data_IF_290704903180
#
_entry.id   IF_290704903180
#
_cell.length_a   1.000
_cell.length_b   1.000
_cell.length_c   1.000
_cell.angle_alpha   90.00
_cell.angle_beta   90.00
_cell.angle_gamma   90.00
#
_symmetry.space_group_name_H-M   'P 1'
#
loop_
_entity.id
_entity.type
_entity.pdbx_description
1 polymer ?
#
# COMPACT_ATOMS: atom_id res chain seq x y z
N UNK A 1 51.67 1.87 -43.15
CA UNK A 1 51.03 2.17 -41.77
C UNK A 1 49.92 2.98 -41.70
N UNK A 2 48.96 1.90 -41.45
CA UNK A 2 47.41 2.46 -41.94
C UNK A 2 46.68 2.98 -40.63
N UNK A 3 46.28 4.02 -40.77
CA UNK A 3 45.38 5.05 -39.96
C UNK A 3 44.18 4.57 -39.16
N UNK A 4 43.73 4.10 -38.15
CA UNK A 4 42.47 3.69 -37.99
C UNK A 4 42.03 5.17 -37.28
N UNK A 5 40.71 5.22 -37.52
CA UNK A 5 39.82 6.09 -37.37
C UNK A 5 39.27 7.06 -36.06
N UNK A 6 39.22 8.60 -35.96
CA UNK A 6 38.20 9.23 -35.15
C UNK A 6 37.33 8.97 -34.56
N UNK A 7 36.83 8.77 -33.75
CA UNK A 7 35.38 9.11 -33.50
C UNK A 7 34.78 7.98 -32.02
N UNK A 8 35.26 8.52 -31.11
CA UNK A 8 34.97 8.12 -29.49
C UNK A 8 34.56 9.69 -28.92
N UNK A 9 33.91 9.67 -27.77
CA UNK A 9 33.18 10.86 -27.34
C UNK A 9 32.11 11.62 -28.23
N UNK A 10 31.62 11.54 -28.31
CA UNK A 10 29.90 12.60 -28.18
C UNK A 10 28.65 11.62 -28.31
N UNK A 11 27.96 10.75 -27.24
CA UNK A 11 27.44 10.14 -27.06
C UNK A 11 26.63 9.64 -25.92
N UNK A 12 27.30 10.52 -24.70
CA UNK A 12 27.34 10.11 -23.18
C UNK A 12 26.89 11.54 -23.18
N UNK A 13 25.81 12.11 -23.13
CA UNK A 13 25.15 13.45 -22.85
C UNK A 13 23.68 13.55 -23.12
N UNK A 14 23.36 12.39 -22.96
CA UNK A 14 21.47 12.06 -22.85
C UNK A 14 20.88 10.87 -22.29
N UNK A 15 21.66 10.20 -22.02
CA UNK A 15 20.88 8.46 -20.87
C UNK A 15 21.39 9.00 -19.55
N UNK A 16 21.37 9.74 -18.65
CA UNK A 16 21.89 9.88 -17.40
C UNK A 16 20.88 10.67 -16.86
N UNK A 17 19.56 11.83 -17.73
CA UNK A 17 18.67 12.58 -17.05
C UNK A 17 17.66 11.90 -16.99
N UNK A 18 17.36 10.79 -17.56
CA UNK A 18 15.98 9.36 -16.94
C UNK A 18 16.85 8.40 -16.01
N UNK A 19 17.46 8.87 -15.06
CA UNK A 19 17.88 8.13 -14.38
C UNK A 19 18.01 8.58 -12.85
N UNK A 20 17.30 9.79 -12.91
CA UNK A 20 16.83 11.01 -11.49
C UNK A 20 15.99 11.35 -11.33
N UNK A 21 14.46 10.00 -11.73
CA UNK A 21 13.41 10.30 -11.61
C UNK A 21 13.10 8.68 -10.93
N UNK A 22 13.81 7.81 -10.95
CA UNK A 22 13.50 6.84 -10.15
C UNK A 22 14.32 5.95 -8.97
N UNK A 23 14.73 7.31 -8.01
CA UNK A 23 14.36 7.12 -6.44
C UNK A 23 13.63 8.40 -5.85
N UNK A 24 12.68 8.00 -6.10
CA UNK A 24 11.71 8.61 -5.40
C UNK A 24 11.63 7.56 -4.62
N UNK A 25 12.13 7.44 -3.39
CA UNK A 25 11.70 6.80 -1.82
C UNK A 25 10.53 5.95 -1.95
N UNK A 26 10.52 5.10 -1.87
CA UNK A 26 9.76 4.03 -1.75
C UNK A 26 9.87 4.14 -0.04
N UNK A 27 8.67 4.52 0.93
CA UNK A 27 9.20 4.82 2.27
C UNK A 27 9.28 3.43 2.61
N UNK A 28 10.34 3.13 2.60
CA UNK A 28 11.24 1.97 3.61
C UNK A 28 10.54 2.69 4.95
N UNK A 29 9.98 1.98 5.56
CA UNK A 29 9.46 2.59 6.94
C UNK A 29 10.04 1.92 7.92
N UNK A 30 11.06 2.83 8.85
CA UNK A 30 11.19 2.49 9.67
C UNK A 30 10.97 1.91 10.91
N UNK A 31 11.83 1.08 11.57
CA UNK A 31 11.52 0.39 12.60
C UNK A 31 9.64 0.18 13.19
N UNK A 32 9.47 1.43 13.16
CA UNK A 32 8.09 1.86 13.81
C UNK A 32 6.94 1.36 13.01
N UNK A 33 7.09 1.06 11.45
CA UNK A 33 5.83 0.45 10.64
C UNK A 33 5.08 -0.08 10.97
N UNK A 34 4.52 -0.53 12.36
CA UNK A 34 4.33 -2.13 12.69
C UNK A 34 2.60 -2.44 12.63
N UNK A 35 2.05 -1.15 12.05
CA UNK A 35 0.38 -1.84 12.51
C UNK A 35 -0.04 -2.20 11.06
N UNK A 36 0.40 -1.31 9.70
CA UNK A 36 -0.21 -1.86 8.71
C UNK A 36 0.46 -2.69 7.78
N UNK A 37 1.69 -3.48 8.82
CA UNK A 37 2.82 -4.29 8.08
C UNK A 37 2.24 -5.16 7.96
N UNK A 38 1.38 -6.24 8.05
CA UNK A 38 -0.05 -7.39 8.18
C UNK A 38 1.37 -8.80 7.83
N UNK A 39 1.68 -8.56 6.57
CA UNK A 39 3.11 -9.75 6.80
C UNK A 39 4.28 -9.81 7.46
N UNK A 40 4.09 -8.71 8.34
CA UNK A 40 5.81 -8.48 8.68
C UNK A 40 6.81 -9.11 8.22
N UNK A 41 7.05 -8.23 6.41
CA UNK A 41 8.10 -8.53 5.90
C UNK A 41 8.87 -6.76 5.88
N UNK A 42 8.36 -5.82 6.77
CA UNK A 42 9.09 -4.47 6.76
C UNK A 42 8.54 -3.57 5.66
N UNK A 43 7.47 -3.95 4.83
CA UNK A 43 6.86 -3.11 3.79
C UNK A 43 5.87 -2.71 3.64
N UNK A 44 5.29 -1.73 3.82
CA UNK A 44 3.80 -1.54 3.75
C UNK A 44 3.42 -1.28 2.26
N UNK A 45 2.82 -2.40 1.95
CA UNK A 45 2.36 -1.86 0.09
C UNK A 45 0.66 -2.55 -0.04
N UNK A 46 0.50 -2.06 -1.43
CA UNK A 46 -0.75 -2.61 -1.29
C UNK A 46 -1.05 -3.90 -2.01
N UNK A 47 0.12 -4.38 -2.66
CA UNK A 47 0.38 -5.69 -3.01
C UNK A 47 0.46 -7.50 -2.26
N UNK A 48 0.98 -6.53 -0.83
CA UNK A 48 0.76 -7.76 0.09
C UNK A 48 -0.53 -7.21 1.11
N UNK A 49 0.18 -6.30 2.06
CA UNK A 49 -0.57 -5.71 3.03
C UNK A 49 -2.25 -5.32 3.19
N UNK A 50 -2.37 -4.22 1.79
CA UNK A 50 -3.69 -4.24 0.87
C UNK A 50 -4.25 -5.31 0.81
N UNK A 51 -3.82 -6.11 -0.47
CA UNK A 51 -4.86 -7.34 -0.48
C UNK A 51 -4.81 -8.33 0.70
N UNK A 52 -4.18 -8.65 2.27
CA UNK A 52 -4.44 -9.46 3.04
C UNK A 52 -5.69 -8.40 3.50
N UNK A 53 -5.81 -7.50 4.01
CA UNK A 53 -6.78 -7.02 4.34
C UNK A 53 -8.00 -6.81 3.45
N UNK A 54 -8.09 -6.77 2.20
CA UNK A 54 -9.35 -7.00 1.20
C UNK A 54 -9.80 -8.25 1.59
N UNK A 55 -9.08 -9.42 1.14
CA UNK A 55 -9.10 -10.76 1.17
C UNK A 55 -9.90 -11.16 2.45
N UNK A 56 -9.33 -10.67 3.87
CA UNK A 56 -9.92 -10.77 4.95
C UNK A 56 -11.25 -10.35 4.85
N UNK A 57 -11.58 -9.10 4.75
CA UNK A 57 -12.76 -7.98 4.66
C UNK A 57 -13.36 -8.84 4.05
N UNK A 58 -13.33 -9.88 2.75
CA UNK A 58 -14.51 -10.75 2.01
C UNK A 58 -14.81 -11.94 2.69
N UNK A 59 -14.15 -12.17 3.47
CA UNK A 59 -14.26 -13.65 3.96
C UNK A 59 -13.79 -14.64 4.15
N UNK A 60 -12.11 -14.56 3.24
CA UNK A 60 -11.09 -15.27 2.59
C UNK A 60 -10.70 -15.34 4.06
N UNK A 61 -10.17 -16.78 3.92
CA UNK A 61 -9.99 -17.23 5.34
C UNK A 61 -8.33 -18.25 5.39
N UNK A 62 -7.62 -18.67 6.49
CA UNK A 62 -6.84 -19.95 6.28
C UNK A 62 -5.85 -19.55 4.88
N UNK A 63 -5.52 -20.87 3.75
CA UNK A 63 -5.05 -20.76 2.43
C UNK A 63 -5.49 -19.93 2.12
N UNK A 64 -6.78 -19.61 1.60
CA UNK A 64 -6.93 -18.83 0.62
C UNK A 64 -6.66 -17.03 1.41
N UNK A 65 -6.79 -16.60 2.20
CA UNK A 65 -6.21 -15.53 2.64
C UNK A 65 -4.38 -15.55 2.15
N UNK A 66 -3.91 -16.34 1.92
CA UNK A 66 -2.58 -15.93 2.04
C UNK A 66 -2.49 -16.50 0.85
N UNK A 67 -2.96 -17.13 -0.40
CA UNK A 67 -2.56 -18.15 -1.45
C UNK A 67 -2.37 -16.91 -2.46
N UNK A 68 -1.23 -17.71 -3.26
CA UNK A 68 0.03 -16.34 -3.92
C UNK A 68 0.39 -15.11 -3.75
N UNK A 69 0.51 -15.35 -2.21
CA UNK A 69 1.74 -13.60 -1.47
C UNK A 69 2.11 -14.31 -0.86
N UNK A 70 3.56 -13.68 -1.14
CA UNK A 70 5.23 -13.76 0.06
C UNK A 70 4.55 -13.23 1.40
N UNK A 71 4.67 -14.38 1.96
CA UNK A 71 4.20 -14.06 3.47
C UNK A 71 5.54 -14.37 4.12
N UNK A 72 6.31 -13.58 4.78
CA UNK A 72 7.51 -13.62 5.68
C UNK A 72 8.07 -14.73 6.40
N UNK A 73 6.86 -15.80 6.25
CA UNK A 73 7.07 -16.88 7.47
C UNK A 73 5.71 -16.67 8.41
N UNK A 74 5.08 -15.69 7.85
CA UNK A 74 3.64 -14.98 8.36
C UNK A 74 2.59 -16.47 8.50
N UNK A 75 2.08 -17.06 9.41
CA UNK A 75 0.77 -18.20 9.31
C UNK A 75 -0.32 -16.98 8.85
N UNK A 76 -1.61 -17.00 7.80
CA UNK A 76 -2.88 -16.89 8.44
C UNK A 76 -3.59 -16.82 9.26
N UNK A 77 -3.13 -17.79 10.16
CA UNK A 77 -3.53 -17.11 11.33
C UNK A 77 -2.83 -15.94 12.33
N UNK A 78 -1.88 -15.60 11.99
CA UNK A 78 -1.01 -14.61 12.90
C UNK A 78 -1.57 -13.56 12.77
N UNK A 79 -1.62 -13.54 10.52
CA UNK A 79 -2.30 -12.51 10.00
C UNK A 79 -3.75 -11.98 10.37
N UNK A 80 -4.54 -12.56 10.14
CA UNK A 80 -6.03 -12.81 11.01
C UNK A 80 -6.39 -11.96 12.32
N UNK A 81 -5.12 -12.60 13.17
CA UNK A 81 -5.27 -12.00 14.39
C UNK A 81 -5.07 -10.41 14.21
N UNK A 82 -3.72 -10.17 13.66
CA UNK A 82 -3.12 -8.72 13.34
C UNK A 82 -4.28 -7.67 13.24
N UNK A 83 -4.74 -8.06 11.81
CA UNK A 83 -6.19 -8.11 11.25
C UNK A 83 -7.48 -7.19 12.26
N UNK A 84 -7.76 -8.53 13.11
CA UNK A 84 -8.97 -8.28 14.01
C UNK A 84 -8.42 -7.43 15.13
N UNK A 85 -6.91 -7.34 15.54
CA UNK A 85 -6.47 -6.42 16.33
C UNK A 85 -6.84 -5.11 16.11
N UNK A 86 -6.97 -4.78 15.14
CA UNK A 86 -7.38 -3.44 14.67
C UNK A 86 -9.10 -3.06 15.04
N UNK A 87 -9.76 -3.85 14.87
CA UNK A 87 -11.15 -4.18 15.57
C UNK A 87 -11.93 -2.73 14.19
N UNK A 88 -11.89 -1.84 14.89
CA UNK A 88 -13.12 -0.66 14.73
C UNK A 88 -12.22 0.35 13.95
N UNK A 89 -10.79 0.19 14.31
CA UNK A 89 -9.76 1.31 13.20
C UNK A 89 -10.09 1.07 11.70
N UNK A 90 -10.51 -0.52 11.17
CA UNK A 90 -10.91 -0.66 10.20
C UNK A 90 -11.98 0.13 9.34
N UNK A 91 -12.84 0.71 10.00
CA UNK A 91 -13.88 1.62 9.54
C UNK A 91 -12.88 3.02 9.16
N UNK A 92 -12.83 2.82 7.80
CA UNK A 92 -11.97 4.14 7.42
C UNK A 92 -12.74 5.09 6.57
N UNK A 93 -13.73 5.12 6.22
CA UNK A 93 -14.91 5.97 5.99
C UNK A 93 -16.10 6.47 7.69
N UNK A 94 -16.07 5.87 8.51
CA UNK A 94 -16.68 6.33 9.79
C UNK A 94 -17.83 5.92 9.97
N UNK A 95 -18.58 4.99 8.65
CA UNK A 95 -19.98 4.79 8.87
C UNK A 95 -20.42 4.10 10.04
N UNK A 96 -19.46 3.68 10.52
CA UNK A 96 -20.00 2.43 11.74
C UNK A 96 -20.09 1.12 11.31
N UNK A 97 -19.65 0.45 10.07
CA UNK A 97 -19.65 -0.51 9.44
C UNK A 97 -18.28 -0.63 9.19
N UNK A 98 -17.71 -2.24 8.68
CA UNK A 98 -16.45 -2.61 8.67
C UNK A 98 -16.87 -3.25 6.91
N UNK A 99 -16.42 -2.73 5.92
CA UNK A 99 -16.95 -3.43 4.36
C UNK A 99 -15.48 -3.01 3.40
N UNK A 100 -15.62 -4.14 2.57
CA UNK A 100 -14.38 -4.36 2.16
C UNK A 100 -14.21 -3.11 0.53
N UNK A 101 -15.48 -2.86 0.25
CA UNK A 101 -15.48 -2.38 -0.61
C UNK A 101 -14.95 -0.42 -0.77
N UNK A 102 -15.96 -0.04 0.95
CA UNK A 102 -15.54 0.99 1.47
C UNK A 102 -14.06 1.30 1.82
N UNK A 103 -14.12 0.01 3.23
CA UNK A 103 -12.82 0.33 4.08
C UNK A 103 -11.36 -0.11 3.85
N UNK A 104 -11.80 -1.54 2.98
CA UNK A 104 -10.46 -2.00 2.46
C UNK A 104 -9.68 -1.41 1.04
N UNK A 105 -10.56 -1.03 0.13
CA UNK A 105 -10.26 -0.45 -0.93
C UNK A 105 -9.39 1.19 -0.78
N UNK A 106 -10.12 1.63 -0.10
CA UNK A 106 -9.52 3.28 0.55
C UNK A 106 -8.18 2.35 1.45
N UNK A 107 -8.08 1.66 2.30
CA UNK A 107 -6.75 1.16 2.99
C UNK A 107 -5.84 1.48 1.79
N UNK A 108 -6.23 -0.15 0.62
CA UNK A 108 -5.46 -0.47 -0.47
C UNK A 108 -5.11 0.76 -1.03
N UNK A 109 -5.78 1.56 -1.51
CA UNK A 109 -5.18 2.83 -2.55
C UNK A 109 -4.41 3.30 -1.77
N UNK A 110 -4.26 3.58 -0.28
CA UNK A 110 -3.57 4.46 0.67
C UNK A 110 -2.18 3.69 0.24
N UNK A 111 -2.24 2.42 0.39
CA UNK A 111 -0.77 1.51 0.24
C UNK A 111 -0.52 1.57 -0.82
N UNK A 112 -1.29 1.91 -1.83
CA UNK A 112 -1.00 1.65 -3.49
C UNK A 112 -0.11 3.32 -3.84
N UNK A 113 -0.32 3.69 -2.65
CA UNK A 113 0.24 5.34 -2.37
C UNK A 113 -1.20 6.46 -3.58
N UNK A 114 -1.71 5.93 -3.92
CA UNK A 114 -2.99 6.52 -4.23
C UNK A 114 -3.18 7.53 -3.01
N UNK A 115 -3.56 9.23 -3.54
CA UNK A 115 -3.48 10.52 -2.64
C UNK A 115 -5.03 11.48 -3.28
N UNK A 116 -5.42 12.25 -2.26
CA UNK A 116 -6.31 12.66 -2.95
C UNK A 116 -7.30 12.51 -3.71
N UNK A 117 -7.79 12.83 -5.00
CA UNK A 117 -9.24 12.77 -5.22
C UNK A 117 -9.29 10.79 -5.55
N UNK A 118 -8.15 10.56 -6.20
CA UNK A 118 -7.70 9.18 -6.60
C UNK A 118 -8.05 7.96 -5.48
N UNK A 119 -8.25 9.00 -4.09
CA UNK A 119 -8.06 7.71 -2.85
C UNK A 119 -9.40 7.37 -2.90
N UNK A 120 -10.45 8.74 -2.84
CA UNK A 120 -11.65 8.44 -2.54
C UNK A 120 -12.75 8.22 -3.93
N UNK A 121 -12.51 8.45 -4.63
CA UNK A 121 -13.23 8.23 -5.72
C UNK A 121 -14.13 6.83 -6.17
N UNK A 122 -15.36 7.17 -6.15
CA UNK A 122 -16.38 6.17 -6.14
C UNK A 122 -16.26 4.80 -4.87
N UNK A 123 -16.05 5.19 -3.64
CA UNK A 123 -15.36 4.52 -3.24
C UNK A 123 -16.23 4.77 -1.23
N UNK A 124 -16.41 5.90 -1.01
CA UNK A 124 -17.18 6.51 0.13
C UNK A 124 -18.51 6.00 0.33
N UNK A 125 -18.87 5.56 1.28
CA UNK A 125 -20.35 5.50 1.90
C UNK A 125 -20.93 6.66 1.48
N UNK A 126 -22.43 6.33 1.29
CA UNK A 126 -23.87 7.19 1.66
C UNK A 126 -23.43 8.09 2.68
N UNK A 127 -23.27 7.05 4.03
CA UNK A 127 -23.57 7.58 5.09
C UNK A 127 -22.28 7.81 6.15
N UNK A 128 -20.99 7.67 5.36
CA UNK A 128 -19.75 7.78 6.12
C UNK A 128 -19.58 9.44 6.58
N UNK A 129 -18.28 9.51 7.86
CA UNK A 129 -18.71 10.45 8.46
C UNK A 129 -16.92 11.38 8.12
N UNK A 130 -16.62 10.59 7.80
CA UNK A 130 -15.22 11.35 6.66
C UNK A 130 -15.59 10.79 5.06
N UNK A 131 -15.58 12.06 4.64
CA UNK A 131 -16.33 12.42 3.38
C UNK A 131 -15.28 13.18 2.06
N UNK A 132 -14.11 13.20 2.83
CA UNK A 132 -13.23 14.24 1.92
C UNK A 132 -11.72 13.31 1.69
N UNK A 133 -10.69 13.75 0.99
CA UNK A 133 -9.63 13.22 0.66
C UNK A 133 -8.56 13.19 2.24
N UNK A 134 -8.98 14.44 2.75
CA UNK A 134 -7.95 14.82 3.43
C UNK A 134 -8.55 14.69 4.99
N UNK A 135 -9.67 14.53 5.16
CA UNK A 135 -10.63 13.43 6.36
C UNK A 135 -9.63 11.79 6.73
N UNK A 136 -9.99 11.42 4.90
CA UNK A 136 -9.42 10.33 5.40
C UNK A 136 -7.91 9.87 4.80
N UNK A 137 -6.89 10.58 4.86
CA UNK A 137 -5.56 10.79 4.71
C UNK A 137 -4.95 10.69 6.18
N UNK A 138 -5.55 11.67 6.85
CA UNK A 138 -5.39 11.66 7.93
C UNK A 138 -5.75 10.97 9.17
N UNK A 139 -6.80 10.51 8.81
CA UNK A 139 -7.31 9.11 9.76
C UNK A 139 -6.17 7.96 9.18
N UNK A 140 -5.72 7.61 8.04
CA UNK A 140 -5.03 6.53 8.09
C UNK A 140 -3.22 6.72 8.05
N UNK A 141 -3.31 7.91 8.13
CA UNK A 141 -1.84 8.45 8.83
C UNK A 141 -1.68 8.04 10.39
N UNK A 142 -2.58 8.22 10.66
CA UNK A 142 -2.61 7.99 12.05
C UNK A 142 -2.57 6.58 12.83
N UNK A 143 -3.31 5.68 11.46
CA UNK A 143 -2.93 3.84 11.72
C UNK A 143 -1.07 3.81 11.11
N UNK A 144 -0.94 4.26 9.99
CA UNK A 144 0.20 4.31 9.24
C UNK A 144 1.51 4.35 10.12
N UNK A 145 1.53 5.16 10.94
CA UNK A 145 3.27 5.45 11.90
C UNK A 145 3.80 6.69 11.60
#
# INVERSE_FOLDING_TARGET
MRAIKKNIIKKMGFFVLMYLFCVSTFADCDANCAVLDFNNDNFQDSSEDGKLVLRYMFGLRDEQLVKDLNQSGFGSSSIAKKIDALDKELDVDGNGAIDALTDGLLLYRYLDGQRGQSLITGVISSDATRKSFDEIEAYLNTLAG
#
